data_IF_611945072303
#
_entry.id   IF_611945072303
#
_cell.length_a   1.000
_cell.length_b   1.000
_cell.length_c   1.000
_cell.angle_alpha   90.00
_cell.angle_beta   90.00
_cell.angle_gamma   90.00
#
_symmetry.space_group_name_H-M   'P 1'
#
loop_
_entity.id
_entity.type
_entity.pdbx_description
1 polymer ?
#
# COMPACT_ATOMS: atom_id res chain seq x y z
N UNK A 1 7.86 4.95 -7.11
CA UNK A 1 8.60 5.10 -5.54
C UNK A 1 9.42 6.78 -5.52
N UNK A 2 9.58 7.18 -6.05
CA UNK A 2 10.81 8.11 -6.15
C UNK A 2 10.37 9.21 -5.26
N UNK A 3 9.17 9.65 -5.00
CA UNK A 3 8.57 10.88 -3.91
C UNK A 3 9.18 10.37 -2.32
N UNK A 4 8.94 9.32 -1.85
CA UNK A 4 9.46 8.77 -0.25
C UNK A 4 10.64 8.35 -0.71
N UNK A 5 11.27 7.45 -1.74
CA UNK A 5 13.09 7.71 -1.34
C UNK A 5 13.98 8.90 -1.61
N UNK A 6 13.55 9.74 -2.52
CA UNK A 6 13.82 11.08 -1.91
C UNK A 6 13.99 11.82 -0.89
N UNK A 7 12.77 11.53 -0.16
CA UNK A 7 12.95 12.08 1.41
C UNK A 7 14.21 11.15 2.25
N UNK A 8 14.41 9.86 2.20
CA UNK A 8 15.21 9.10 2.51
C UNK A 8 16.53 9.80 2.30
N UNK A 9 16.83 10.17 0.80
CA UNK A 9 17.92 10.77 0.94
C UNK A 9 18.49 12.15 1.50
N UNK A 10 17.17 13.00 1.75
CA UNK A 10 17.34 14.00 2.45
C UNK A 10 17.60 13.45 4.41
N UNK A 11 17.19 12.54 4.56
CA UNK A 11 17.41 11.48 5.88
C UNK A 11 19.43 11.55 5.80
N UNK A 12 19.21 10.95 4.93
CA UNK A 12 20.95 10.16 4.70
C UNK A 12 22.10 11.06 5.17
N UNK A 13 21.78 12.39 4.15
CA UNK A 13 22.27 13.54 4.70
C UNK A 13 22.25 14.17 6.09
N UNK A 14 21.52 14.05 6.97
CA UNK A 14 21.78 14.62 7.70
C UNK A 14 22.18 13.17 9.14
N UNK A 15 22.12 11.75 8.80
CA UNK A 15 22.21 10.81 9.71
C UNK A 15 23.51 11.19 10.12
N UNK A 16 24.29 10.62 11.24
CA UNK A 16 25.74 10.56 11.41
C UNK A 16 26.18 9.25 10.81
N UNK A 17 27.44 9.48 10.38
CA UNK A 17 27.94 8.05 9.58
C UNK A 17 27.16 6.55 9.69
N UNK A 18 27.40 7.35 11.24
CA UNK A 18 27.23 5.25 12.06
C UNK A 18 25.67 5.51 12.69
N UNK A 19 24.25 6.16 11.96
CA UNK A 19 23.58 6.33 12.33
C UNK A 19 22.69 5.03 11.95
N UNK A 20 21.51 4.37 12.50
CA UNK A 20 20.55 3.56 11.90
C UNK A 20 18.94 4.41 12.16
N UNK A 21 17.98 3.99 11.03
CA UNK A 21 17.34 4.69 10.73
C UNK A 21 15.84 3.50 11.00
N UNK A 22 14.67 3.08 11.49
CA UNK A 22 14.00 2.37 11.56
C UNK A 22 12.73 3.30 11.01
N UNK A 23 12.26 2.00 9.97
CA UNK A 23 10.83 2.65 9.18
C UNK A 23 9.86 1.91 9.59
N UNK A 24 8.63 2.13 10.50
CA UNK A 24 8.05 1.33 10.21
C UNK A 24 6.32 1.60 8.79
N UNK A 25 6.52 0.63 7.84
CA UNK A 25 5.71 0.53 7.28
C UNK A 25 5.08 -0.49 7.10
N UNK A 26 3.63 -0.80 6.86
CA UNK A 26 2.70 -1.51 6.46
C UNK A 26 2.42 -2.41 5.35
N UNK A 27 2.31 -3.26 4.58
CA UNK A 27 1.80 -3.23 3.33
C UNK A 27 -0.16 -2.81 2.69
N UNK A 28 -0.26 -3.06 1.83
CA UNK A 28 -1.63 -3.12 1.78
C UNK A 28 -2.10 -4.11 0.70
N UNK A 29 -3.32 -4.18 0.46
CA UNK A 29 -4.09 -4.98 -0.36
C UNK A 29 -4.46 -4.41 -2.30
N UNK A 30 -4.27 -5.08 -3.07
CA UNK A 30 -4.80 -4.49 -4.11
C UNK A 30 -6.51 -4.58 -4.14
N UNK A 31 -7.08 -3.83 -4.29
CA UNK A 31 -8.71 -3.89 -3.92
C UNK A 31 -9.61 -3.39 -5.19
N UNK A 32 -10.67 -3.45 -5.27
CA UNK A 32 -11.14 -2.82 -6.39
C UNK A 32 -12.82 -2.53 -5.62
N UNK A 33 -13.27 -0.87 -5.29
CA UNK A 33 -14.10 -0.29 -4.92
C UNK A 33 -15.41 -1.64 -5.36
N UNK A 34 -15.42 -2.40 -3.93
CA UNK A 34 -17.09 -3.41 -4.36
C UNK A 34 -17.95 -2.09 -4.74
N UNK A 35 -18.94 -2.43 -5.70
CA UNK A 35 -20.08 -1.87 -6.03
C UNK A 35 -20.03 -0.59 -6.69
N UNK A 36 -19.33 -0.26 -7.45
CA UNK A 36 -18.90 0.70 -8.82
C UNK A 36 -19.36 0.05 -10.14
N UNK A 37 -19.37 -1.48 -10.61
CA UNK A 37 -19.33 -1.88 -12.12
C UNK A 37 -20.36 -2.85 -11.78
N UNK A 38 -21.76 -2.91 -12.29
CA UNK A 38 -22.51 -3.96 -11.87
C UNK A 38 -22.24 -5.06 -12.07
N UNK A 39 -21.16 -5.88 -12.13
CA UNK A 39 -21.14 -6.98 -11.80
C UNK A 39 -21.14 -7.38 -10.75
N UNK A 40 -21.97 -8.55 -10.34
CA UNK A 40 -22.58 -9.21 -9.60
C UNK A 40 -22.36 -8.83 -7.55
N UNK A 41 -23.28 -8.36 -7.22
CA UNK A 41 -23.60 -8.05 -5.67
C UNK A 41 -23.12 -9.28 -5.11
N UNK A 42 -21.87 -9.53 -4.80
CA UNK A 42 -22.02 -10.26 -3.81
C UNK A 42 -22.58 -10.14 -2.29
N UNK A 43 -23.36 -10.93 -2.11
CA UNK A 43 -24.12 -10.75 -0.72
C UNK A 43 -23.67 -10.80 0.56
N UNK A 44 -24.07 -10.10 0.75
CA UNK A 44 -22.93 -9.52 2.52
C UNK A 44 -23.30 -11.06 2.89
N UNK A 45 -22.35 -11.45 4.04
CA UNK A 45 -22.14 -12.13 4.91
C UNK A 45 -23.59 -11.87 5.67
N UNK A 46 -24.38 -12.59 6.23
CA UNK A 46 -25.62 -12.72 6.83
C UNK A 46 -25.17 -12.70 8.63
N UNK A 47 -23.70 -12.95 8.75
CA UNK A 47 -23.20 -13.18 10.36
C UNK A 47 -22.98 -11.95 10.67
N UNK A 48 -22.56 -10.52 9.72
CA UNK A 48 -22.74 -9.64 10.24
C UNK A 48 -24.01 -8.48 9.96
N UNK A 49 -24.73 -8.30 10.50
CA UNK A 49 -25.76 -7.34 9.44
C UNK A 49 -25.65 -5.41 9.42
N UNK A 50 -24.31 -5.31 8.50
CA UNK A 50 -24.21 -4.33 8.45
C UNK A 50 -24.03 -4.12 6.57
N UNK A 51 -25.00 -4.30 5.86
CA UNK A 51 -24.97 -3.59 4.25
C UNK A 51 -24.51 -2.23 4.14
N UNK A 52 -23.46 -2.33 3.90
CA UNK A 52 -22.53 -1.28 3.71
C UNK A 52 -23.28 -0.77 2.12
N UNK A 53 -24.31 0.28 2.30
CA UNK A 53 -24.55 0.80 1.13
C UNK A 53 -23.51 1.40 0.43
N UNK A 54 -23.98 1.27 -1.22
CA UNK A 54 -22.85 1.88 -2.26
C UNK A 54 -22.46 3.49 -2.16
N UNK A 55 -23.23 4.00 -1.27
CA UNK A 55 -22.30 5.42 -0.76
C UNK A 55 -21.44 4.92 0.14
N UNK A 56 -20.92 4.40 0.84
CA UNK A 56 -20.08 3.99 2.30
C UNK A 56 -18.94 3.33 1.16
N UNK A 57 -18.86 2.72 -0.01
CA UNK A 57 -18.09 2.17 -0.84
C UNK A 57 -17.42 2.72 -1.95
N UNK A 58 -18.46 3.96 -2.58
CA UNK A 58 -18.24 4.79 -3.31
C UNK A 58 -16.78 5.80 -2.65
N UNK A 59 -16.65 6.18 -1.47
CA UNK A 59 -15.63 6.84 -1.19
C UNK A 59 -14.27 6.19 -0.64
N UNK A 60 -14.03 4.76 -1.33
CA UNK A 60 -12.79 4.04 -1.38
C UNK A 60 -12.15 4.31 -2.25
N UNK A 61 -10.83 4.93 -2.17
CA UNK A 61 -9.96 4.68 -3.18
C UNK A 61 -9.83 3.60 -4.07
N UNK A 62 -9.67 3.48 -5.23
CA UNK A 62 -9.41 2.69 -6.13
C UNK A 62 -8.10 2.00 -6.04
N UNK A 63 -7.76 0.83 -5.24
CA UNK A 63 -6.53 0.45 -5.15
C UNK A 63 -6.21 -0.22 -6.19
N UNK A 64 -6.56 -0.35 -7.15
CA UNK A 64 -6.22 -1.43 -8.67
C UNK A 64 -4.50 -1.29 -9.07
N UNK A 65 -3.87 -2.08 -8.63
CA UNK A 65 -2.54 -1.85 -8.85
C UNK A 65 -2.24 -2.72 -10.34
N UNK A 66 -1.79 -2.01 -11.42
CA UNK A 66 -1.38 -2.87 -12.61
C UNK A 66 -0.66 -3.85 -12.25
N UNK A 67 -1.26 -4.91 -12.95
CA UNK A 67 -0.50 -6.39 -12.66
C UNK A 67 -0.91 -7.28 -11.30
N UNK A 68 -1.44 -6.75 -10.66
CA UNK A 68 -2.18 -7.57 -9.23
C UNK A 68 -3.31 -7.82 -9.47
N UNK A 69 -4.32 -9.46 -9.42
CA UNK A 69 -5.48 -9.69 -8.66
C UNK A 69 -6.07 -9.29 -7.73
N UNK A 70 -7.32 -8.78 -7.18
CA UNK A 70 -7.71 -8.51 -6.22
C UNK A 70 -7.53 -9.12 -5.24
N UNK A 71 -7.05 -8.94 -3.97
CA UNK A 71 -6.40 -9.48 -2.75
C UNK A 71 -5.06 -9.87 -2.93
N UNK A 72 -3.93 -9.66 -3.72
CA UNK A 72 -2.70 -9.68 -3.75
C UNK A 72 -2.41 -8.41 -2.33
N UNK A 73 -1.05 -9.15 -2.29
CA UNK A 73 -0.48 -7.88 -1.47
C UNK A 73 0.67 -7.29 -2.47
N UNK A 74 0.32 -5.71 -2.38
CA UNK A 74 0.74 -4.85 -3.46
C UNK A 74 2.68 -4.86 -2.87
N UNK A 75 3.40 -5.60 -1.96
CA UNK A 75 4.67 -5.25 -1.68
C UNK A 75 5.12 -4.00 -1.24
N UNK A 76 4.82 -2.98 -1.03
CA UNK A 76 5.18 -1.96 -0.49
C UNK A 76 6.26 -2.15 0.48
N UNK A 77 6.75 -2.67 1.11
CA UNK A 77 7.46 -2.74 1.95
C UNK A 77 8.86 -3.02 1.31
N UNK A 78 8.95 -4.36 0.09
CA UNK A 78 9.54 -4.93 -0.77
C UNK A 78 9.97 -3.54 -1.21
N UNK A 79 9.25 -3.08 -1.96
CA UNK A 79 9.46 -2.13 -2.82
C UNK A 79 10.49 -0.84 -2.42
N UNK A 80 9.84 -0.36 -1.28
CA UNK A 80 10.47 0.51 -0.88
C UNK A 80 12.17 -0.22 -0.58
N UNK A 81 12.10 -0.79 0.12
CA UNK A 81 13.43 -1.88 0.66
C UNK A 81 14.58 -1.50 -0.52
N UNK A 82 13.79 -2.16 -1.89
CA UNK A 82 14.28 -1.77 -2.88
C UNK A 82 15.00 -0.88 -3.56
N UNK A 83 14.27 -0.21 -3.97
CA UNK A 83 14.84 1.29 -4.28
C UNK A 83 15.71 2.07 -3.40
N UNK A 84 15.87 1.05 -1.75
CA UNK A 84 16.61 2.47 -1.00
C UNK A 84 17.99 1.31 -0.99
N UNK A 85 18.16 0.48 -1.18
CA UNK A 85 19.28 -0.60 -1.43
C UNK A 85 19.42 -0.10 -3.05
N UNK A 86 19.10 0.56 -3.97
CA UNK A 86 19.81 0.47 -5.21
C UNK A 86 20.00 2.35 -4.67
N UNK A 87 19.41 3.10 -4.23
CA UNK A 87 20.40 4.09 -3.63
C UNK A 87 21.35 4.15 -2.55
N UNK A 88 22.02 2.86 -2.36
CA UNK A 88 23.04 2.61 -1.41
C UNK A 88 22.61 2.12 0.08
N UNK A 89 21.44 2.23 0.58
CA UNK A 89 21.01 1.90 1.88
C UNK A 89 21.44 0.25 2.27
N UNK A 90 21.42 0.28 3.29
CA UNK A 90 21.46 -1.25 3.65
C UNK A 90 20.26 -1.28 4.53
N UNK A 91 20.07 -2.77 4.18
CA UNK A 91 18.47 -3.30 5.24
C UNK A 91 19.20 -4.35 6.06
N UNK A 92 18.80 -4.26 7.59
CA UNK A 92 19.60 -4.80 8.20
C UNK A 92 18.37 -5.54 9.50
#
# INVERSE_FOLDING_TARGET
MEHLAGVFDEVRRVLRPDGTLWLNLGDTYATHPSGLLGEKRWKASTLTGRDRTGAEQAGRIDKRAPGLKPKDLVGIPWRVAFELQRRGWWLR
#
